data_IF_826846011005
#
_entry.id   IF_826846011005
#
_cell.length_a   1.000
_cell.length_b   1.000
_cell.length_c   1.000
_cell.angle_alpha   90.00
_cell.angle_beta   90.00
_cell.angle_gamma   90.00
#
_symmetry.space_group_name_H-M   'P 1'
#
loop_
_entity.id
_entity.type
_entity.pdbx_description
1 polymer ?
#
# COMPACT_ATOMS: atom_id res chain seq x y z
N UNK A 1 -12.49 -21.91 -21.17
CA UNK A 1 -11.91 -20.81 -20.64
C UNK A 1 -12.28 -19.77 -19.92
N UNK A 2 -12.64 -19.87 -18.59
CA UNK A 2 -13.82 -19.01 -17.74
C UNK A 2 -12.78 -17.14 -18.23
N UNK A 3 -13.50 -16.12 -18.62
CA UNK A 3 -13.07 -14.81 -18.45
C UNK A 3 -13.04 -14.24 -17.15
N UNK A 4 -12.01 -14.32 -16.52
CA UNK A 4 -12.13 -13.68 -15.42
C UNK A 4 -12.36 -12.18 -15.29
N UNK A 5 -13.16 -11.84 -15.09
CA UNK A 5 -13.98 -10.53 -15.19
C UNK A 5 -12.74 -9.62 -13.95
N UNK A 6 -12.27 -8.31 -14.67
CA UNK A 6 -11.14 -7.43 -13.53
C UNK A 6 -12.22 -7.22 -12.02
N UNK A 7 -11.89 -7.55 -11.27
CA UNK A 7 -12.43 -7.34 -9.81
C UNK A 7 -12.75 -5.90 -9.71
N UNK A 8 -13.52 -5.00 -9.42
CA UNK A 8 -13.88 -3.49 -9.79
C UNK A 8 -12.67 -3.14 -8.04
N UNK A 9 -11.66 -2.79 -8.55
CA UNK A 9 -10.23 -2.50 -7.30
C UNK A 9 -11.34 -1.34 -6.42
N UNK A 10 -11.67 -0.41 -6.97
CA UNK A 10 -12.82 0.12 -6.23
C UNK A 10 -14.21 0.17 -4.95
N UNK A 11 -14.23 -1.79 -5.39
CA UNK A 11 -15.41 -2.11 -4.49
C UNK A 11 -14.45 -2.94 -3.09
N UNK A 12 -13.81 -1.98 -1.83
CA UNK A 12 -13.81 -2.78 -0.95
C UNK A 12 -14.79 -3.52 0.02
N UNK A 13 -14.10 -4.70 0.41
CA UNK A 13 -15.22 -6.21 0.67
C UNK A 13 -16.02 -5.17 1.99
N UNK A 14 -17.07 -5.57 2.76
CA UNK A 14 -17.49 -4.97 3.74
C UNK A 14 -16.61 -5.47 5.19
N UNK A 15 -16.70 -6.67 4.79
CA UNK A 15 -15.65 -7.37 5.68
C UNK A 15 -14.55 -6.88 6.26
N UNK A 16 -13.80 -6.01 5.60
CA UNK A 16 -12.71 -5.74 5.83
C UNK A 16 -12.75 -4.03 6.15
N UNK A 17 -13.85 -3.40 5.89
CA UNK A 17 -14.42 -1.98 6.12
C UNK A 17 -14.36 -2.32 7.11
N UNK A 18 -15.25 -3.34 7.98
CA UNK A 18 -15.83 -3.79 9.24
C UNK A 18 -15.28 -3.92 10.79
N UNK A 19 -13.47 -4.10 9.97
CA UNK A 19 -13.20 -5.35 10.97
C UNK A 19 -12.74 -4.58 11.91
N UNK A 20 -12.89 -4.39 12.92
CA UNK A 20 -12.56 -4.17 14.07
C UNK A 20 -11.02 -3.47 14.63
N UNK A 21 -10.26 -4.85 14.44
CA UNK A 21 -9.03 -4.67 14.86
C UNK A 21 -8.01 -4.09 13.64
N UNK A 22 -8.41 -4.07 12.60
CA UNK A 22 -8.17 -3.35 11.86
C UNK A 22 -7.98 -2.17 11.84
N UNK A 23 -9.29 -1.92 11.80
CA UNK A 23 -9.51 0.15 12.26
C UNK A 23 -9.11 0.55 13.84
N UNK A 24 -9.04 -0.51 14.66
CA UNK A 24 -7.62 -0.14 15.90
C UNK A 24 -6.63 0.26 15.92
N UNK A 25 -6.12 -0.42 14.75
CA UNK A 25 -4.60 -0.08 14.51
C UNK A 25 -4.68 0.95 13.33
N UNK A 26 -5.38 1.46 12.65
CA UNK A 26 -5.43 2.28 11.38
C UNK A 26 -5.48 3.64 12.52
N UNK A 27 -6.46 3.39 13.67
CA UNK A 27 -6.45 4.69 14.39
C UNK A 27 -5.18 5.15 14.82
N UNK A 28 -4.35 4.32 15.36
CA UNK A 28 -3.15 4.57 15.88
C UNK A 28 -2.39 5.79 15.23
N UNK A 29 -2.69 5.88 13.72
CA UNK A 29 -1.71 6.99 12.94
C UNK A 29 -2.74 7.78 12.86
N UNK A 30 -2.35 9.34 12.13
CA UNK A 30 -2.58 10.45 12.43
C UNK A 30 -3.95 11.09 11.69
N UNK A 31 -5.11 10.93 12.46
CA UNK A 31 -6.01 11.01 11.48
C UNK A 31 -6.36 12.68 10.36
N UNK A 32 -5.29 13.29 10.55
CA UNK A 32 -5.40 14.43 9.13
C UNK A 32 -4.78 14.15 8.03
N UNK A 33 -4.16 12.47 8.16
CA UNK A 33 -3.56 11.99 6.61
C UNK A 33 -4.53 10.60 6.43
N UNK A 34 -4.98 10.12 5.28
CA UNK A 34 -5.63 9.31 4.99
C UNK A 34 -4.66 8.59 3.89
N UNK A 35 -4.39 7.53 5.02
CA UNK A 35 -3.93 6.14 3.85
C UNK A 35 -3.83 4.84 3.12
N UNK A 36 -5.39 5.26 3.16
CA UNK A 36 -6.35 4.10 2.07
C UNK A 36 -5.57 2.37 2.41
N UNK A 37 -5.69 2.45 3.30
CA UNK A 37 -5.18 0.72 4.67
C UNK A 37 -5.53 -0.33 3.77
N UNK A 38 -7.17 0.41 3.93
CA UNK A 38 -8.16 -0.73 3.92
C UNK A 38 -7.93 -1.18 2.46
N UNK A 39 -8.12 0.09 1.11
CA UNK A 39 -7.78 -0.21 -0.46
C UNK A 39 -6.56 -0.90 -0.67
N UNK A 40 -5.26 -0.56 0.42
CA UNK A 40 -3.96 -0.90 0.07
C UNK A 40 -4.35 -2.58 0.21
N UNK A 41 -4.74 -3.30 1.54
CA UNK A 41 -4.68 -4.33 1.43
C UNK A 41 -5.46 -5.04 0.70
N UNK A 42 -7.06 -4.93 0.22
CA UNK A 42 -7.59 -5.00 -0.86
C UNK A 42 -7.06 -5.36 -2.08
N UNK A 43 -6.29 -4.67 -2.58
CA UNK A 43 -5.28 -4.14 -4.03
C UNK A 43 -4.37 -5.75 -4.00
N UNK A 44 -3.70 -5.75 -3.33
CA UNK A 44 -2.52 -6.77 -2.38
C UNK A 44 -3.61 -8.13 -2.70
N UNK A 45 -4.13 -8.23 -1.69
CA UNK A 45 -5.12 -9.68 -1.98
C UNK A 45 -5.50 -9.95 -3.22
N UNK A 46 -5.93 -9.08 -3.89
CA UNK A 46 -6.57 -9.19 -5.13
C UNK A 46 -5.73 -9.55 -6.49
N UNK A 47 -4.11 -8.90 -6.15
CA UNK A 47 -3.47 -9.30 -7.39
C UNK A 47 -2.52 -10.28 -6.94
N UNK A 48 -2.64 -10.66 -5.83
CA UNK A 48 -1.86 -12.06 -4.70
C UNK A 48 -0.53 -11.43 -4.83
N UNK A 49 0.19 -10.18 -4.89
CA UNK A 49 1.16 -9.85 -4.30
C UNK A 49 1.99 -10.60 -3.18
N UNK A 50 3.55 -10.78 -3.45
CA UNK A 50 3.83 -11.86 -2.67
C UNK A 50 5.15 -10.69 -1.86
N UNK A 51 5.13 -9.29 -2.64
CA UNK A 51 6.36 -8.93 -2.11
C UNK A 51 5.42 -7.25 -2.53
N UNK A 52 5.69 -6.73 -1.47
CA UNK A 52 5.89 -4.98 -1.68
C UNK A 52 6.50 -4.10 -1.68
N UNK A 53 6.98 -3.01 -2.35
CA UNK A 53 7.27 -1.72 -2.07
C UNK A 53 6.76 -0.80 -1.72
N UNK A 54 6.91 0.23 -0.87
CA UNK A 54 6.27 1.23 0.04
C UNK A 54 7.31 2.42 -0.30
N UNK A 55 7.01 3.95 -0.81
CA UNK A 55 7.68 4.79 -1.12
C UNK A 55 7.01 5.81 -0.40
N UNK A 56 8.22 6.48 0.37
CA UNK A 56 6.91 7.92 1.67
C UNK A 56 7.74 8.94 1.24
N UNK A 57 7.68 10.01 1.25
CA UNK A 57 8.00 11.29 1.24
C UNK A 57 8.32 11.08 3.33
N UNK A 58 9.36 12.30 3.84
CA UNK A 58 10.50 12.50 5.04
C UNK A 58 9.41 12.58 5.67
N UNK A 59 8.07 13.17 5.59
CA UNK A 59 7.04 13.82 6.81
C UNK A 59 6.16 12.65 6.73
N UNK A 60 6.27 11.45 5.94
CA UNK A 60 5.22 10.33 6.50
C UNK A 60 5.57 8.96 6.15
N UNK A 61 7.02 9.27 6.48
CA UNK A 61 8.64 8.23 7.01
C UNK A 61 8.39 7.51 8.31
N UNK A 62 7.88 8.47 9.00
CA UNK A 62 7.45 8.06 10.74
C UNK A 62 6.38 6.96 10.78
N UNK A 63 5.81 6.77 10.06
CA UNK A 63 4.84 5.94 9.77
C UNK A 63 4.59 4.69 8.95
N UNK A 64 6.03 4.46 8.51
CA UNK A 64 6.41 3.72 7.57
C UNK A 64 6.09 2.13 8.45
N UNK A 65 6.87 1.93 9.38
CA UNK A 65 6.85 0.78 10.58
C UNK A 65 5.43 0.57 10.05
N UNK A 66 4.77 1.52 11.37
CA UNK A 66 3.18 1.03 11.83
C UNK A 66 2.25 0.54 10.59
N UNK A 67 2.55 1.21 9.03
CA UNK A 67 1.49 0.84 7.53
C UNK A 67 2.42 -0.70 7.84
N UNK A 68 3.87 -0.87 7.31
CA UNK A 68 4.51 -2.22 6.80
C UNK A 68 3.82 -3.40 7.92
N UNK A 69 3.60 -3.17 8.97
CA UNK A 69 3.29 -4.11 10.10
C UNK A 69 1.82 -4.55 9.67
N UNK A 70 1.25 -3.50 9.95
CA UNK A 70 -0.74 -3.44 9.76
C UNK A 70 -0.94 -4.16 8.20
N UNK A 71 0.05 -4.17 7.07
CA UNK A 71 0.21 -4.72 5.84
C UNK A 71 0.79 -6.32 5.99
N UNK A 72 1.44 -6.17 6.46
CA UNK A 72 2.06 -7.56 6.82
C UNK A 72 1.00 -8.60 7.71
N UNK A 73 0.60 -8.13 8.45
CA UNK A 73 -0.47 -8.50 9.39
C UNK A 73 -2.02 -9.58 8.74
N UNK A 74 -2.01 -8.30 7.52
CA UNK A 74 -3.78 -9.19 6.92
C UNK A 74 -3.00 -9.50 5.45
N UNK A 75 -1.87 -9.64 5.36
CA UNK A 75 -1.72 -10.36 3.50
C UNK A 75 -0.56 -11.02 3.78
N UNK A 76 0.02 -11.02 4.73
CA UNK A 76 1.24 -11.90 4.55
C UNK A 76 2.28 -11.65 3.68
N UNK A 77 2.70 -10.47 3.23
CA UNK A 77 3.00 -9.85 2.38
C UNK A 77 4.42 -9.88 2.94
N UNK A 78 5.82 -9.53 1.92
CA UNK A 78 7.05 -9.13 2.64
C UNK A 78 6.74 -7.70 2.44
N UNK A 79 7.17 -6.73 2.88
CA UNK A 79 7.19 -5.22 2.95
C UNK A 79 8.36 -4.28 2.67
N UNK A 80 8.91 -3.86 1.52
CA UNK A 80 10.24 -3.29 1.50
C UNK A 80 9.74 -1.91 1.45
N UNK A 81 10.52 -1.37 2.56
CA UNK A 81 10.40 0.47 2.82
C UNK A 81 11.60 0.95 2.02
N UNK A 82 11.14 1.61 1.28
CA UNK A 82 11.76 2.68 -0.12
C UNK A 82 12.77 3.16 1.07
N UNK A 83 14.16 3.34 0.95
CA UNK A 83 15.24 4.21 1.88
C UNK A 83 15.44 5.67 1.12
N UNK A 84 14.69 5.77 -0.12
CA UNK A 84 15.09 6.88 -1.25
C UNK A 84 13.84 8.20 -0.62
N UNK A 85 14.33 9.15 -0.66
CA UNK A 85 13.06 10.44 -0.12
C UNK A 85 12.38 10.91 -1.48
N UNK A 86 11.30 10.62 -1.18
CA UNK A 86 10.29 11.14 -2.81
C UNK A 86 9.68 13.02 -2.57
N UNK A 87 10.67 13.30 -3.22
CA UNK A 87 10.44 15.07 -3.05
C UNK A 87 9.24 15.22 -3.84
N UNK A 88 8.55 14.10 -4.33
CA UNK A 88 7.47 14.31 -5.62
C UNK A 88 6.81 12.63 -6.56
N UNK A 89 6.05 12.90 -6.88
CA UNK A 89 5.88 11.94 -7.75
C UNK A 89 6.04 11.71 -9.28
N UNK A 90 7.38 12.70 -9.79
CA UNK A 90 8.45 12.23 -10.53
C UNK A 90 9.20 11.65 -10.27
N UNK A 91 9.32 11.08 -8.98
CA UNK A 91 10.44 10.48 -7.53
C UNK A 91 10.13 8.79 -7.62
N UNK A 92 9.06 8.26 -8.46
CA UNK A 92 8.34 6.91 -8.50
C UNK A 92 9.57 6.34 -8.76
N UNK A 93 10.03 5.37 -7.41
CA UNK A 93 11.44 4.39 -7.80
C UNK A 93 10.66 2.66 -8.61
N UNK A 94 10.07 2.37 -9.88
CA UNK A 94 9.76 1.50 -10.29
C UNK A 94 10.66 0.94 -10.42
N UNK A 95 12.08 1.20 -11.51
CA UNK A 95 13.03 0.54 -11.57
C UNK A 95 14.04 -0.39 -10.36
N UNK A 96 14.03 0.33 -9.25
CA UNK A 96 14.03 -0.42 -7.79
C UNK A 96 13.31 -1.38 -7.22
N UNK A 97 11.96 -1.16 -7.49
CA UNK A 97 11.07 -1.78 -7.21
C UNK A 97 11.39 -3.29 -8.10
N UNK A 98 11.44 -3.06 -9.12
CA UNK A 98 11.32 -4.04 -9.76
C UNK A 98 12.60 -5.00 -9.83
N UNK A 99 13.85 -4.30 -10.01
CA UNK A 99 14.81 -5.48 -9.41
C UNK A 99 14.93 -5.78 -7.75
N UNK A 100 14.22 -5.22 -6.79
CA UNK A 100 13.86 -5.84 -5.85
C UNK A 100 12.92 -6.89 -5.86
N UNK A 101 12.37 -6.84 -7.32
CA UNK A 101 10.64 -8.28 -7.45
C UNK A 101 9.88 -7.94 -6.40
N UNK A 102 9.60 -6.78 -6.44
CA UNK A 102 8.01 -6.48 -5.69
C UNK A 102 7.24 -6.32 -6.97
N UNK A 103 6.04 -7.13 -6.75
CA UNK A 103 4.95 -7.45 -7.48
C UNK A 103 3.83 -5.97 -7.48
N UNK A 104 4.16 -4.89 -6.44
CA UNK A 104 3.44 -3.86 -6.29
C UNK A 104 4.06 -2.64 -5.25
N UNK A 105 4.17 -1.28 -6.42
CA UNK A 105 4.92 -0.22 -5.50
C UNK A 105 3.67 0.31 -4.91
N UNK A 106 4.00 0.95 -3.72
CA UNK A 106 2.53 1.69 -2.97
C UNK A 106 3.31 3.72 -2.64
N UNK A 107 2.55 4.27 -3.79
CA UNK A 107 3.73 5.63 -3.70
C UNK A 107 2.68 6.45 -2.90
N UNK A 108 3.37 7.46 -1.44
CA UNK A 108 2.20 8.10 -0.95
C UNK A 108 2.55 9.45 -1.05
N UNK A 109 1.76 10.56 -0.96
CA UNK A 109 1.79 11.96 -0.55
C UNK A 109 1.95 12.59 -1.79
N UNK A 110 1.79 11.78 -2.98
CA UNK A 110 1.43 12.82 -4.00
C UNK A 110 0.70 11.96 -5.28
N UNK A 111 -0.36 12.79 -6.38
CA UNK A 111 -0.89 12.36 -6.78
C UNK A 111 -0.19 11.67 -8.53
N UNK A 112 -0.69 10.95 -9.02
CA UNK A 112 0.33 10.48 -10.09
C UNK A 112 0.54 11.07 -11.07
N UNK A 113 1.81 11.43 -11.69
CA UNK A 113 2.30 12.18 -12.73
C UNK A 113 1.84 11.11 -14.06
N UNK A 114 0.41 11.44 -14.63
CA UNK A 114 0.06 10.77 -15.61
C UNK A 114 1.23 10.58 -16.89
N UNK A 115 1.67 8.96 -16.66
CA UNK A 115 2.02 8.79 -17.96
C UNK A 115 1.09 7.73 -18.62
#
# INVERSE_FOLDING_TARGET
MSKVRPLNANQIPNELLNDKELNLLIKQLPENYNFEIHKTIWRIKTIKAKRVAMQMPEGLFVFACTIADVLKAYTNVDVVIMGDVAYGACCIDDYGARALKCDLLIHYGHSCLGR
#
